data_IF_764303171302
#
_entry.id   IF_764303171302
#
_cell.length_a   1.000
_cell.length_b   1.000
_cell.length_c   1.000
_cell.angle_alpha   90.00
_cell.angle_beta   90.00
_cell.angle_gamma   90.00
#
_symmetry.space_group_name_H-M   'P 1'
#
loop_
_entity.id
_entity.type
_entity.pdbx_description
1 polymer ?
#
# COMPACT_ATOMS: atom_id res chain seq x y z
N UNK A 1 1.74 21.00 55.04
CA UNK A 1 2.70 20.38 53.71
C UNK A 1 1.88 19.79 52.34
N UNK A 2 1.67 20.66 51.91
CA UNK A 2 0.92 20.27 51.15
C UNK A 2 2.05 20.38 49.94
N UNK A 3 2.60 19.40 49.39
CA UNK A 3 3.51 19.03 48.01
C UNK A 3 2.61 18.96 46.21
N UNK A 4 2.80 20.23 45.25
CA UNK A 4 2.57 20.43 44.36
C UNK A 4 2.84 19.06 43.42
N UNK A 5 2.39 18.59 42.62
CA UNK A 5 1.98 17.26 41.60
C UNK A 5 2.29 18.31 40.50
N UNK A 6 3.57 19.32 40.18
CA UNK A 6 3.22 19.77 38.53
C UNK A 6 4.59 18.21 38.03
N UNK A 7 3.52 17.91 37.33
CA UNK A 7 3.29 17.15 36.42
C UNK A 7 3.70 18.03 34.79
N UNK A 8 4.18 18.65 35.27
CA UNK A 8 4.77 19.97 33.50
C UNK A 8 5.23 18.74 32.69
N UNK A 9 4.83 17.57 32.19
CA UNK A 9 5.52 17.09 31.21
C UNK A 9 5.16 17.09 29.64
N UNK A 10 5.19 18.33 29.63
CA UNK A 10 5.38 19.18 28.00
C UNK A 10 6.15 17.77 26.92
N UNK A 11 5.54 17.12 27.39
CA UNK A 11 5.51 16.10 25.86
C UNK A 11 4.47 16.26 24.90
N UNK A 12 4.53 17.34 24.48
CA UNK A 12 3.59 18.03 23.35
C UNK A 12 3.37 16.52 22.47
N UNK A 13 2.33 16.16 22.67
CA UNK A 13 1.31 14.99 21.83
C UNK A 13 1.09 16.46 20.42
N UNK A 14 1.80 15.83 19.72
CA UNK A 14 1.35 16.64 18.37
C UNK A 14 0.39 15.73 17.96
N UNK A 15 -0.92 16.06 18.30
CA UNK A 15 -1.88 15.10 17.78
C UNK A 15 -2.07 15.09 16.52
N UNK A 16 -1.84 13.78 16.28
CA UNK A 16 -2.20 13.23 14.52
C UNK A 16 -3.67 13.68 14.26
N UNK A 17 -3.03 15.11 13.59
CA UNK A 17 -4.89 16.34 13.14
C UNK A 17 -5.51 14.55 12.25
N UNK A 18 -6.84 14.90 12.14
CA UNK A 18 -7.18 14.30 11.37
C UNK A 18 -6.74 14.58 10.04
N UNK A 19 -6.30 15.77 9.51
CA UNK A 19 -5.81 15.35 8.32
C UNK A 19 -4.48 14.62 7.98
N UNK A 20 -3.50 14.55 8.83
CA UNK A 20 -2.49 13.38 9.13
C UNK A 20 -2.73 12.16 8.94
N UNK A 21 -3.55 12.23 9.95
CA UNK A 21 -4.13 10.26 9.85
C UNK A 21 -4.91 10.06 8.31
N UNK A 22 -5.81 11.00 7.92
CA UNK A 22 -6.12 10.51 6.91
C UNK A 22 -5.11 10.46 5.57
N UNK A 23 -4.02 11.30 5.80
CA UNK A 23 -2.37 11.06 4.70
C UNK A 23 -2.28 9.94 4.66
N UNK A 24 -1.89 9.53 5.17
CA UNK A 24 -1.12 8.31 6.61
C UNK A 24 -1.93 7.09 5.87
N UNK A 25 -3.03 7.08 6.29
CA UNK A 25 -4.51 6.11 6.16
C UNK A 25 -4.56 5.72 4.07
N UNK A 26 -4.36 7.13 3.39
CA UNK A 26 -3.62 6.93 2.02
C UNK A 26 -2.88 6.59 1.59
N UNK A 27 -1.94 6.70 2.08
CA UNK A 27 -0.10 6.26 1.64
C UNK A 27 0.03 5.12 1.98
N UNK A 28 -0.91 4.50 3.08
CA UNK A 28 -0.74 2.90 3.30
C UNK A 28 -1.43 2.13 2.38
N UNK A 29 -2.58 2.97 2.19
CA UNK A 29 -3.66 2.26 1.37
C UNK A 29 -2.94 2.45 -0.13
N UNK A 30 -2.08 3.27 -0.91
CA UNK A 30 -1.48 3.20 -1.90
C UNK A 30 -0.31 1.92 -2.35
N UNK A 31 0.54 1.99 -0.70
CA UNK A 31 1.94 1.31 -0.64
C UNK A 31 1.06 -0.23 -1.09
N UNK A 32 -0.27 -0.65 -0.33
CA UNK A 32 -0.94 -1.94 -0.37
C UNK A 32 -0.96 -2.31 -1.64
N UNK A 33 -2.08 -1.15 -2.54
CA UNK A 33 -2.25 -1.09 -4.19
C UNK A 33 -1.02 -1.79 -4.88
N UNK A 34 0.05 -0.88 -4.93
CA UNK A 34 1.23 -0.93 -5.43
C UNK A 34 2.14 -2.32 -5.30
N UNK A 35 1.76 -2.73 -3.93
CA UNK A 35 2.41 -4.09 -3.65
C UNK A 35 1.42 -5.48 -4.78
N UNK A 36 -0.08 -5.25 -4.37
CA UNK A 36 -0.60 -6.21 -5.43
C UNK A 36 -0.23 -6.12 -6.93
N UNK A 37 -0.50 -4.58 -7.44
CA UNK A 37 -0.21 -4.49 -8.82
C UNK A 37 1.08 -5.30 -8.93
N UNK A 38 2.34 -5.10 -8.06
CA UNK A 38 3.72 -5.88 -8.75
C UNK A 38 3.68 -7.34 -8.43
N UNK A 39 2.84 -7.91 -7.57
CA UNK A 39 2.02 -9.53 -7.63
C UNK A 39 1.70 -9.66 -8.73
N UNK A 40 0.62 -8.93 -8.99
CA UNK A 40 -0.07 -9.61 -10.34
C UNK A 40 0.67 -9.54 -11.74
N UNK A 41 1.78 -8.85 -11.69
CA UNK A 41 2.33 -8.54 -12.88
C UNK A 41 3.80 -9.97 -12.60
N UNK A 42 3.96 -10.18 -11.60
CA UNK A 42 4.76 -11.13 -11.43
C UNK A 42 4.25 -12.17 -12.07
N UNK A 43 3.09 -12.72 -11.93
CA UNK A 43 1.95 -13.48 -11.66
C UNK A 43 1.83 -13.50 -13.49
N UNK A 44 1.90 -12.43 -14.03
CA UNK A 44 2.02 -12.58 -15.53
C UNK A 44 3.03 -13.07 -16.34
N UNK A 45 4.37 -12.89 -15.49
CA UNK A 45 5.12 -13.50 -15.98
C UNK A 45 5.69 -14.59 -15.80
N UNK A 46 6.52 -15.44 -16.57
CA UNK A 46 7.40 -16.64 -16.53
C UNK A 46 8.16 -16.31 -15.79
N UNK A 47 8.89 -16.91 -14.51
CA UNK A 47 10.20 -16.68 -14.08
C UNK A 47 10.50 -18.31 -13.59
N UNK A 48 12.05 -18.40 -13.16
CA UNK A 48 12.89 -19.47 -12.71
C UNK A 48 12.20 -19.50 -10.80
N UNK A 49 12.19 -20.51 -10.43
CA UNK A 49 12.15 -20.61 -9.10
C UNK A 49 13.68 -20.81 -8.59
N UNK A 50 13.95 -19.84 -7.59
CA UNK A 50 15.37 -20.14 -6.70
C UNK A 50 16.10 -21.44 -6.27
N UNK A 51 15.04 -22.18 -6.24
CA UNK A 51 14.96 -22.80 -4.81
C UNK A 51 15.15 -24.33 -5.61
N UNK A 52 14.86 -24.31 -6.90
CA UNK A 52 14.59 -25.79 -7.48
C UNK A 52 15.57 -25.38 -9.15
N UNK A 53 15.18 -24.22 -9.27
CA UNK A 53 15.62 -23.80 -10.68
C UNK A 53 14.92 -23.81 -12.27
N UNK A 54 13.45 -24.56 -11.72
CA UNK A 54 12.42 -24.74 -12.54
C UNK A 54 11.22 -22.91 -12.54
N UNK A 55 11.38 -23.59 -14.07
CA UNK A 55 10.33 -22.69 -14.66
C UNK A 55 8.88 -22.56 -14.44
N UNK A 56 8.66 -21.64 -13.69
CA UNK A 56 7.30 -21.16 -13.06
C UNK A 56 6.42 -20.66 -14.14
N UNK A 57 5.41 -21.51 -14.86
CA UNK A 57 4.84 -21.31 -16.04
C UNK A 57 3.94 -19.57 -15.48
N UNK A 58 3.82 -18.76 -16.59
CA UNK A 58 2.93 -17.77 -16.46
C UNK A 58 1.15 -17.79 -16.17
N UNK A 59 0.81 -17.16 -15.73
CA UNK A 59 -0.46 -17.10 -15.49
C UNK A 59 -1.06 -16.97 -17.18
N UNK A 60 -2.09 -18.15 -17.20
CA UNK A 60 -3.05 -18.59 -18.81
C UNK A 60 -4.19 -18.52 -18.49
N UNK A 61 -4.79 -18.59 -19.58
CA UNK A 61 -6.15 -18.63 -20.04
C UNK A 61 -7.19 -17.85 -18.96
N UNK A 62 -8.19 -18.04 -18.32
CA UNK A 62 -9.42 -17.45 -17.39
C UNK A 62 -8.43 -16.61 -16.62
N UNK A 63 -7.40 -17.55 -15.85
CA UNK A 63 -6.51 -16.80 -14.87
C UNK A 63 -5.64 -15.79 -14.86
N UNK A 64 -5.30 -15.75 -16.34
CA UNK A 64 -5.04 -14.29 -17.08
C UNK A 64 -5.52 -13.30 -17.55
N UNK A 65 -6.61 -13.33 -17.90
CA UNK A 65 -7.80 -12.43 -18.14
C UNK A 65 -8.25 -11.77 -16.67
N UNK A 66 -8.50 -12.62 -15.86
CA UNK A 66 -8.50 -11.91 -14.33
C UNK A 66 -7.57 -11.18 -13.84
N UNK A 67 -6.42 -11.81 -14.38
CA UNK A 67 -5.38 -11.20 -13.28
C UNK A 67 -5.13 -9.25 -13.85
N UNK A 68 -5.51 -9.54 -15.76
CA UNK A 68 -5.24 -8.12 -16.71
C UNK A 68 -6.92 -7.46 -15.75
N UNK A 69 -7.79 -8.10 -16.03
CA UNK A 69 -8.50 -6.95 -15.75
C UNK A 69 -8.67 -6.81 -14.11
N UNK A 70 -8.06 -7.31 -13.04
CA UNK A 70 -7.72 -6.50 -11.48
C UNK A 70 -6.81 -5.92 -11.67
N UNK A 71 -5.71 -5.66 -12.15
CA UNK A 71 -4.43 -4.77 -12.72
C UNK A 71 -5.48 -3.22 -13.25
N UNK A 72 -6.00 -3.49 -14.68
CA UNK A 72 -6.75 -2.03 -14.73
C UNK A 72 -7.13 -1.33 -13.58
N UNK A 73 -8.11 -2.38 -12.80
CA UNK A 73 -8.51 -1.54 -11.81
C UNK A 73 -7.80 -0.74 -10.72
N UNK A 74 -6.62 -1.74 -9.97
CA UNK A 74 -5.40 -1.30 -9.11
C UNK A 74 -5.21 -0.06 -9.88
N UNK A 75 -4.65 -0.03 -11.09
CA UNK A 75 -3.98 0.98 -11.43
C UNK A 75 -4.66 2.31 -11.76
N UNK A 76 -5.86 2.18 -11.92
CA UNK A 76 -6.78 2.89 -11.96
C UNK A 76 -7.63 4.00 -10.93
N UNK A 77 -7.61 3.06 -9.25
CA UNK A 77 -7.36 3.60 -8.13
C UNK A 77 -5.83 3.40 -7.44
N UNK A 78 -5.10 3.44 -7.72
CA UNK A 78 -3.33 3.72 -6.96
C UNK A 78 -3.08 4.98 -8.03
N UNK A 79 -3.38 5.47 -9.10
CA UNK A 79 -3.36 6.75 -10.13
C UNK A 79 -4.43 7.98 -9.30
N UNK A 80 -5.75 7.26 -8.87
CA UNK A 80 -6.85 8.43 -8.01
C UNK A 80 -5.67 9.02 -6.89
N UNK A 81 -5.51 7.88 -6.31
CA UNK A 81 -4.76 8.05 -4.62
C UNK A 81 -3.73 8.85 -4.91
N UNK A 82 -2.85 8.48 -5.73
CA UNK A 82 -2.07 9.62 -5.79
C UNK A 82 -2.02 11.25 -6.11
N UNK A 83 -3.06 10.99 -7.00
CA UNK A 83 -3.50 12.27 -7.42
C UNK A 83 -4.17 13.24 -6.20
N UNK A 84 -4.94 12.68 -5.29
CA UNK A 84 -5.46 12.87 -3.71
C UNK A 84 -4.68 12.95 -3.23
N UNK A 85 -3.28 12.42 -2.75
CA UNK A 85 -2.36 12.81 -1.96
C UNK A 85 -1.22 14.25 -2.65
N UNK A 86 -1.14 14.04 -3.98
CA UNK A 86 -0.29 14.92 -4.06
C UNK A 86 -1.21 16.45 -5.10
N UNK A 87 -2.51 16.30 -4.84
CA UNK A 87 -3.35 17.82 -4.87
C UNK A 87 -3.43 18.55 -3.94
N UNK A 88 -2.75 18.38 -2.76
CA UNK A 88 -2.88 19.06 -1.54
C UNK A 88 -1.92 19.58 -0.98
#
# INVERSE_FOLDING_TARGET
MSVPTSTTGDIFHEGISFESFEVQRMTRRLALLEESIARGERDLCSRVDPGTGEQLPAAFGGYRAQLLSNLAIEKALAERLRRHIGAR
#
